data_IF_036667181016
#
_entry.id   IF_036667181016
#
_cell.length_a   1.000
_cell.length_b   1.000
_cell.length_c   1.000
_cell.angle_alpha   90.00
_cell.angle_beta   90.00
_cell.angle_gamma   90.00
#
_symmetry.space_group_name_H-M   'P 1'
#
loop_
_entity.id
_entity.type
_entity.pdbx_description
1 polymer ?
#
# COMPACT_ATOMS: atom_id res chain seq x y z
N UNK A 1 -71.52 -53.45 -23.45
CA UNK A 1 -70.28 -54.16 -23.82
C UNK A 1 -69.21 -53.39 -23.23
N UNK A 2 -68.83 -52.81 -22.03
CA UNK A 2 -68.57 -51.54 -21.70
C UNK A 2 -67.41 -51.92 -20.21
N UNK A 3 -66.74 -52.71 -20.48
CA UNK A 3 -65.76 -53.35 -19.18
C UNK A 3 -64.74 -53.09 -19.64
N UNK A 4 -64.23 -53.55 -21.20
CA UNK A 4 -62.84 -53.72 -21.46
C UNK A 4 -61.94 -52.52 -21.64
N UNK A 5 -62.67 -51.53 -21.88
CA UNK A 5 -62.16 -49.63 -21.53
C UNK A 5 -61.61 -49.80 -19.96
N UNK A 6 -62.66 -49.96 -19.55
CA UNK A 6 -62.54 -50.12 -17.83
C UNK A 6 -61.33 -51.01 -17.28
N UNK A 7 -60.70 -51.56 -17.91
CA UNK A 7 -59.90 -52.81 -17.41
C UNK A 7 -58.46 -52.59 -17.94
N UNK A 8 -58.72 -52.15 -19.19
CA UNK A 8 -57.42 -51.05 -19.52
C UNK A 8 -56.76 -50.18 -18.93
N UNK A 9 -58.10 -49.19 -18.26
CA UNK A 9 -57.21 -48.26 -17.42
C UNK A 9 -57.05 -48.50 -16.16
N UNK A 10 -57.23 -49.07 -15.55
CA UNK A 10 -57.14 -50.33 -14.26
C UNK A 10 -55.85 -50.47 -14.29
N UNK A 11 -55.56 -51.62 -15.51
CA UNK A 11 -53.86 -52.05 -16.17
C UNK A 11 -53.14 -50.91 -16.41
N UNK A 12 -53.28 -49.78 -16.75
CA UNK A 12 -52.58 -48.45 -16.68
C UNK A 12 -52.27 -47.72 -15.24
N UNK A 13 -52.95 -47.94 -14.45
CA UNK A 13 -53.20 -46.84 -13.35
C UNK A 13 -52.15 -47.95 -12.47
N UNK A 14 -52.17 -49.47 -12.15
CA UNK A 14 -51.43 -50.33 -11.44
C UNK A 14 -49.80 -50.27 -11.62
N UNK A 15 -49.74 -49.82 -12.57
CA UNK A 15 -48.17 -49.38 -13.26
C UNK A 15 -47.46 -48.09 -13.13
N UNK A 16 -48.34 -47.10 -12.52
CA UNK A 16 -47.99 -45.70 -13.00
C UNK A 16 -47.50 -45.25 -10.87
N UNK A 17 -48.62 -45.82 -10.39
CA UNK A 17 -48.16 -45.24 -8.67
C UNK A 17 -47.17 -46.68 -8.14
N UNK A 18 -46.27 -47.01 -8.84
CA UNK A 18 -45.26 -47.79 -7.91
C UNK A 18 -43.80 -47.13 -8.64
N UNK A 19 -44.01 -45.87 -10.20
CA UNK A 19 -42.75 -45.43 -10.04
C UNK A 19 -42.76 -44.16 -9.71
N UNK A 20 -42.81 -44.45 -7.91
CA UNK A 20 -41.43 -43.24 -7.39
C UNK A 20 -40.07 -43.43 -8.07
N UNK A 21 -39.80 -42.19 -8.24
CA UNK A 21 -38.33 -42.63 -9.00
C UNK A 21 -37.66 -43.41 -8.87
N UNK A 22 -36.97 -44.47 -8.96
CA UNK A 22 -35.93 -45.46 -8.53
C UNK A 22 -35.10 -44.44 -8.85
N UNK A 23 -34.96 -43.94 -7.76
CA UNK A 23 -33.54 -43.20 -7.38
C UNK A 23 -32.78 -44.51 -7.68
N UNK A 24 -32.49 -44.91 -8.36
CA UNK A 24 -30.69 -45.78 -8.66
C UNK A 24 -29.84 -44.41 -7.95
N UNK A 25 -30.26 -44.82 -6.48
CA UNK A 25 -29.10 -44.89 -5.84
C UNK A 25 -27.85 -46.00 -6.59
N UNK A 26 -27.57 -45.49 -7.51
CA UNK A 26 -26.17 -44.49 -7.45
C UNK A 26 -25.91 -44.35 -6.04
N UNK A 27 -26.03 -44.95 -5.09
CA UNK A 27 -24.61 -45.02 -4.46
C UNK A 27 -23.85 -45.22 -5.51
N UNK A 28 -23.42 -43.31 -5.80
CA UNK A 28 -22.25 -43.28 -5.36
C UNK A 28 -22.17 -43.81 -4.01
N UNK A 29 -21.54 -44.89 -3.76
CA UNK A 29 -20.44 -45.06 -2.52
C UNK A 29 -19.70 -43.58 -2.86
N UNK A 30 -20.16 -43.10 -2.12
CA UNK A 30 -18.91 -42.38 -1.04
C UNK A 30 -18.15 -43.35 -1.27
N UNK A 31 -16.91 -43.35 -2.10
CA UNK A 31 -15.49 -43.80 -2.25
C UNK A 31 -15.17 -42.49 -1.09
N UNK A 32 -15.37 -43.41 -0.09
CA UNK A 32 -14.73 -42.03 1.34
C UNK A 32 -13.42 -41.77 0.76
N UNK A 33 -13.00 -40.84 0.19
CA UNK A 33 -12.10 -40.65 -0.53
C UNK A 33 -11.19 -40.91 0.59
N UNK A 34 -10.55 -41.99 0.60
CA UNK A 34 -9.69 -42.86 1.32
C UNK A 34 -8.59 -41.72 1.21
N UNK A 35 -8.24 -40.86 2.19
CA UNK A 35 -7.50 -39.72 1.72
C UNK A 35 -6.24 -40.75 2.16
N UNK A 36 -5.26 -40.74 0.36
CA UNK A 36 -4.41 -41.45 0.16
C UNK A 36 -3.25 -40.94 1.09
N UNK A 37 -2.75 -42.21 2.09
CA UNK A 37 -2.00 -41.75 3.06
C UNK A 37 -1.00 -40.89 2.85
N UNK A 38 -0.13 -40.28 1.34
CA UNK A 38 0.44 -39.48 1.03
C UNK A 38 0.02 -38.31 0.55
N UNK A 39 -1.29 -38.30 0.11
CA UNK A 39 -2.57 -36.31 -0.02
C UNK A 39 -2.37 -35.94 1.28
N UNK A 40 -2.56 -36.91 2.69
CA UNK A 40 -2.12 -36.09 3.93
C UNK A 40 -0.83 -35.44 3.81
N UNK A 41 0.43 -36.29 3.66
CA UNK A 41 1.70 -35.57 3.75
C UNK A 41 1.44 -34.25 2.72
N UNK A 42 1.28 -34.19 1.74
CA UNK A 42 1.22 -33.16 0.55
C UNK A 42 0.55 -31.64 1.43
N UNK A 43 -0.42 -31.97 1.65
CA UNK A 43 -1.25 -30.93 2.43
C UNK A 43 -0.17 -30.57 3.86
N UNK A 44 0.40 -31.28 4.72
CA UNK A 44 1.21 -31.11 5.34
C UNK A 44 2.75 -30.18 4.99
N UNK A 45 2.74 -30.81 4.21
CA UNK A 45 3.90 -30.04 3.58
C UNK A 45 3.66 -28.79 2.82
N UNK A 46 2.60 -28.57 2.15
CA UNK A 46 2.05 -27.28 1.51
C UNK A 46 1.51 -26.28 2.72
N UNK A 47 0.80 -27.07 3.82
CA UNK A 47 0.77 -25.85 5.16
C UNK A 47 2.10 -25.78 5.74
N UNK A 48 3.27 -26.17 6.19
CA UNK A 48 4.63 -26.20 6.13
C UNK A 48 4.98 -25.12 5.18
N UNK A 49 4.99 -25.00 4.07
CA UNK A 49 5.72 -24.27 2.91
C UNK A 49 5.13 -22.55 2.94
N UNK A 50 3.51 -22.60 3.36
CA UNK A 50 2.72 -21.34 3.23
C UNK A 50 3.16 -20.73 5.00
N UNK A 51 3.78 -21.59 6.19
CA UNK A 51 3.93 -20.75 7.52
C UNK A 51 5.35 -20.54 7.19
N UNK A 52 6.38 -21.58 6.67
CA UNK A 52 7.97 -20.91 5.91
C UNK A 52 7.83 -19.30 5.10
N UNK A 53 7.21 -19.14 4.36
CA UNK A 53 6.33 -18.24 3.39
C UNK A 53 6.09 -16.95 4.47
N UNK A 54 5.39 -16.99 4.90
CA UNK A 54 4.91 -16.45 5.56
C UNK A 54 5.86 -15.75 6.92
N UNK A 55 6.77 -16.66 7.25
CA UNK A 55 8.29 -16.27 8.16
C UNK A 55 8.69 -15.58 7.63
N UNK A 56 8.96 -15.92 6.27
CA UNK A 56 10.11 -15.32 5.41
C UNK A 56 9.65 -13.61 5.57
N UNK A 57 8.60 -13.70 5.07
CA UNK A 57 8.04 -12.19 4.84
C UNK A 57 7.98 -11.16 6.20
N UNK A 58 7.68 -11.71 6.89
CA UNK A 58 7.63 -11.16 8.32
C UNK A 58 8.97 -10.83 8.72
N UNK A 59 10.12 -11.50 8.38
CA UNK A 59 11.31 -11.83 8.86
C UNK A 59 12.10 -10.69 7.81
N UNK A 60 11.90 -10.40 6.53
CA UNK A 60 11.91 -9.45 5.60
C UNK A 60 11.06 -7.58 6.25
N UNK A 61 9.33 -7.91 6.84
CA UNK A 61 9.38 -7.18 7.22
C UNK A 61 9.97 -6.37 8.29
N UNK A 62 10.66 -7.03 8.96
CA UNK A 62 11.72 -5.94 10.03
C UNK A 62 12.88 -5.18 9.20
N UNK A 63 13.42 -5.87 7.93
CA UNK A 63 14.09 -4.95 7.16
C UNK A 63 13.30 -3.65 6.81
N UNK A 64 12.29 -3.92 6.56
CA UNK A 64 11.26 -2.88 6.05
C UNK A 64 11.19 -1.68 7.05
N UNK A 65 10.98 -2.29 7.82
CA UNK A 65 10.63 -1.50 9.20
C UNK A 65 11.65 -0.70 9.81
N UNK A 66 12.96 -1.44 9.81
CA UNK A 66 13.84 -0.48 10.30
C UNK A 66 14.39 0.69 9.01
N UNK A 67 14.05 -0.15 8.18
CA UNK A 67 14.19 1.29 6.70
C UNK A 67 13.34 2.32 6.74
N UNK A 68 12.24 2.39 7.15
CA UNK A 68 11.58 3.30 7.26
C UNK A 68 11.23 4.18 8.03
N UNK A 69 11.72 3.88 9.28
CA UNK A 69 12.14 4.59 10.22
C UNK A 69 13.40 5.49 9.99
N UNK A 70 14.29 5.10 9.32
CA UNK A 70 16.00 5.59 8.81
C UNK A 70 15.11 6.92 7.79
N UNK A 71 14.44 6.24 6.78
CA UNK A 71 13.77 7.11 5.50
C UNK A 71 13.24 8.64 6.76
N UNK A 72 12.54 8.16 7.52
CA UNK A 72 11.45 8.94 8.26
C UNK A 72 12.36 9.98 8.87
N UNK A 73 13.61 9.52 9.72
CA UNK A 73 14.89 10.47 10.35
C UNK A 73 15.04 11.03 9.23
N UNK A 74 15.39 10.67 8.34
CA UNK A 74 16.62 11.13 7.03
C UNK A 74 15.55 12.53 6.39
N UNK A 75 14.58 12.15 6.30
CA UNK A 75 13.40 13.15 5.79
C UNK A 75 13.40 13.98 7.14
N UNK A 76 13.43 14.30 8.16
CA UNK A 76 13.31 15.25 9.13
C UNK A 76 14.52 15.80 9.15
N UNK A 77 15.52 15.31 9.55
CA UNK A 77 16.99 16.01 9.36
C UNK A 77 17.32 16.78 8.37
N UNK A 78 16.84 16.55 7.28
CA UNK A 78 16.70 16.99 5.63
C UNK A 78 16.24 18.62 5.79
N UNK A 79 14.82 18.30 6.27
CA UNK A 79 13.75 19.32 6.58
C UNK A 79 14.79 20.34 7.76
N UNK A 80 14.85 20.20 8.58
CA UNK A 80 15.61 20.68 9.42
C UNK A 80 16.86 21.48 9.22
N UNK A 81 17.68 20.79 8.20
CA UNK A 81 18.45 21.40 7.29
C UNK A 81 18.09 22.62 6.19
N UNK A 82 17.09 22.49 5.69
CA UNK A 82 17.05 23.69 4.99
C UNK A 82 16.53 24.20 5.49
N UNK A 83 15.41 24.17 6.82
CA UNK A 83 15.41 25.44 7.84
C UNK A 83 16.16 26.28 8.17
N UNK A 84 17.48 25.61 8.17
CA UNK A 84 18.63 26.35 9.12
C UNK A 84 19.24 27.36 8.00
N UNK A 85 19.41 26.36 6.68
CA UNK A 85 19.92 27.04 5.55
C UNK A 85 18.81 28.45 5.18
N UNK A 86 17.45 28.69 5.09
CA UNK A 86 17.03 29.50 4.75
C UNK A 86 16.83 30.49 5.88
N UNK A 87 17.22 30.16 7.09
CA UNK A 87 17.40 31.05 7.92
C UNK A 87 18.83 31.63 7.90
N UNK A 88 19.78 31.35 7.59
CA UNK A 88 21.09 31.51 7.27
C UNK A 88 20.91 32.68 6.08
N UNK A 89 20.35 32.19 5.07
CA UNK A 89 20.16 32.83 3.70
C UNK A 89 19.38 34.41 4.29
N UNK A 90 18.26 34.34 4.61
CA UNK A 90 17.41 35.28 5.47
C UNK A 90 18.27 36.54 6.32
N UNK A 91 19.03 36.02 7.19
CA UNK A 91 20.32 36.76 7.75
C UNK A 91 21.48 36.92 7.05
N UNK A 92 21.91 36.40 5.51
CA UNK A 92 22.64 36.99 5.24
C UNK A 92 21.92 38.40 4.37
N UNK A 93 20.98 37.45 4.12
CA UNK A 93 20.38 39.05 3.18
C UNK A 93 20.03 40.16 4.06
N UNK A 94 19.53 40.05 5.14
CA UNK A 94 19.70 41.51 6.39
C UNK A 94 20.87 41.33 6.32
N UNK A 95 21.71 41.07 7.12
CA UNK A 95 23.25 41.61 6.83
C UNK A 95 23.53 42.10 5.47
N UNK A 96 23.25 41.95 4.50
CA UNK A 96 24.18 42.65 3.02
C UNK A 96 23.01 43.69 2.61
N UNK A 97 21.78 44.02 3.78
CA UNK A 97 21.43 44.79 2.85
C UNK A 97 22.05 46.53 3.04
N UNK A 98 21.25 47.17 2.13
CA UNK A 98 22.30 48.40 1.63
C UNK A 98 22.57 49.48 3.06
N UNK A 99 20.78 48.80 3.35
CA UNK A 99 20.04 50.04 4.31
C UNK A 99 20.73 49.58 5.68
N UNK A 100 21.20 48.91 5.86
CA UNK A 100 22.07 48.12 7.27
C UNK A 100 23.31 48.70 7.47
N UNK A 101 23.81 48.62 6.17
CA UNK A 101 25.06 48.89 6.13
C UNK A 101 25.65 50.22 5.90
N UNK A 102 24.76 50.76 5.40
CA UNK A 102 24.70 52.65 5.44
C UNK A 102 24.54 52.98 6.94
N UNK A 103 23.34 52.41 7.81
CA UNK A 103 23.07 52.73 8.97
C UNK A 103 24.40 52.67 9.89
N UNK A 104 24.77 51.40 10.19
CA UNK A 104 26.41 51.08 10.77
C UNK A 104 27.56 52.21 10.32
N UNK A 105 27.39 52.62 9.17
CA UNK A 105 28.24 53.07 8.45
C UNK A 105 28.44 54.93 9.01
N UNK A 106 26.91 54.85 8.92
CA UNK A 106 26.84 57.00 9.51
C UNK A 106 27.04 56.62 10.84
N UNK A 107 26.21 56.03 11.71
CA UNK A 107 26.06 56.09 12.83
C UNK A 107 26.86 55.42 14.23
N UNK A 108 27.56 54.24 13.50
CA UNK A 108 28.55 53.73 14.51
C UNK A 108 30.04 54.02 14.31
N UNK A 109 30.50 54.31 12.44
CA UNK A 109 31.57 54.58 12.12
C UNK A 109 31.95 56.33 11.72
N UNK A 110 30.57 56.97 11.95
CA UNK A 110 30.64 58.54 11.24
C UNK A 110 31.55 58.42 9.95
N UNK A 111 30.74 57.62 9.14
CA UNK A 111 31.30 58.76 7.43
C UNK A 111 30.06 59.14 7.00
N UNK A 112 30.78 59.44 6.26
CA UNK A 112 29.48 60.86 5.37
C UNK A 112 29.66 60.40 4.01
N UNK A 113 28.50 60.15 3.42
CA UNK A 113 27.95 59.35 2.10
C UNK A 113 29.02 60.96 1.22
N UNK A 114 30.30 60.56 0.42
CA UNK A 114 30.11 61.73 -0.78
C UNK A 114 29.69 61.63 -1.89
N UNK A 115 28.84 62.58 -2.41
CA UNK A 115 27.49 62.65 -3.76
C UNK A 115 28.42 62.22 -4.73
N UNK A 116 29.32 62.68 -4.86
CA UNK A 116 30.61 63.10 -5.92
C UNK A 116 30.98 60.77 -6.74
N UNK A 117 30.80 60.12 -5.77
CA UNK A 117 31.73 58.54 -5.84
C UNK A 117 29.92 57.80 -5.90
N UNK A 118 28.62 58.27 -5.69
CA UNK A 118 27.79 57.51 -6.00
C UNK A 118 27.69 56.62 -6.74
N UNK A 119 27.20 55.25 -6.70
CA UNK A 119 27.15 54.60 -7.68
C UNK A 119 25.74 53.67 -7.98
N UNK A 120 25.06 54.04 -8.23
CA UNK A 120 23.73 53.51 -8.38
C UNK A 120 23.39 51.97 -9.20
N UNK A 121 23.26 50.83 -8.05
CA UNK A 121 23.41 49.46 -8.72
C UNK A 121 21.33 49.20 -9.03
N UNK A 122 21.57 49.41 -10.41
CA UNK A 122 19.46 48.69 -10.98
C UNK A 122 19.85 47.68 -10.55
N UNK A 123 19.27 46.95 -9.90
CA UNK A 123 19.16 45.09 -9.73
C UNK A 123 18.57 44.63 -11.39
N UNK A 124 19.62 44.26 -12.54
CA UNK A 124 19.08 43.32 -12.93
C UNK A 124 18.19 42.03 -12.83
N UNK A 125 16.91 42.22 -12.90
CA UNK A 125 16.03 41.46 -12.93
C UNK A 125 16.49 40.20 -13.60
N UNK A 126 17.00 39.08 -13.62
CA UNK A 126 16.94 37.62 -14.07
C UNK A 126 16.39 36.79 -13.93
N UNK A 127 15.17 36.32 -14.89
CA UNK A 127 14.52 35.70 -15.02
C UNK A 127 14.80 33.89 -14.27
#
# INVERSE_FOLDING_TARGET
MDNLARQLQRQRQTDQDGAAPRKVQHKTQSKQSRITRGEKWIVAAMACAIIAACLLVITNYANIYAQEREITTLNHEISQQADVNDSLQLQVSELRAPERIMYYAKEELGMELNDDQVKVIQKSSTP
#
